data_IF_060908364333
#
_entry.id   IF_060908364333
#
_cell.length_a   1.000
_cell.length_b   1.000
_cell.length_c   1.000
_cell.angle_alpha   90.00
_cell.angle_beta   90.00
_cell.angle_gamma   90.00
#
_symmetry.space_group_name_H-M   'P 1'
#
loop_
_entity.id
_entity.type
_entity.pdbx_description
1 polymer ?
#
# COMPACT_ATOMS: atom_id res chain seq x y z
N UNK A 1 -1.08 9.12 -22.18
CA UNK A 1 -0.41 10.32 -21.56
C UNK A 1 1.19 10.19 -20.74
N UNK A 2 1.31 11.20 -20.38
CA UNK A 2 2.79 11.12 -19.26
C UNK A 2 2.71 11.90 -18.25
N UNK A 3 3.01 11.64 -17.54
CA UNK A 3 2.91 12.44 -15.98
C UNK A 3 3.69 11.71 -15.22
N UNK A 4 4.18 12.29 -13.90
CA UNK A 4 4.66 12.47 -12.60
C UNK A 4 3.76 12.16 -11.27
N UNK A 5 4.02 10.80 -11.11
CA UNK A 5 3.15 10.40 -9.81
C UNK A 5 4.06 11.22 -8.61
N UNK A 6 3.13 12.18 -7.76
CA UNK A 6 3.51 13.42 -7.04
C UNK A 6 3.01 12.63 -5.71
N UNK A 7 2.10 12.41 -5.58
CA UNK A 7 1.25 11.62 -4.20
C UNK A 7 0.25 10.69 -4.25
N UNK A 8 0.16 9.98 -3.26
CA UNK A 8 -1.30 8.59 -3.21
C UNK A 8 -1.43 9.30 -1.81
N UNK A 9 -2.76 8.72 -1.64
CA UNK A 9 -3.90 9.05 -0.78
C UNK A 9 -5.14 8.00 -0.80
N UNK A 10 -5.01 7.40 0.30
CA UNK A 10 -6.47 6.66 0.39
C UNK A 10 -8.07 7.85 0.59
N UNK A 11 -8.71 7.10 -0.10
CA UNK A 11 -10.38 7.66 -0.35
C UNK A 11 -11.08 6.19 0.41
N UNK A 12 -12.37 6.27 0.72
CA UNK A 12 -12.97 5.45 1.13
C UNK A 12 -12.98 3.83 0.98
N UNK A 13 -13.23 4.03 -0.76
CA UNK A 13 -13.49 2.91 -1.42
C UNK A 13 -12.07 2.13 -2.57
N UNK A 14 -11.19 3.45 -2.64
CA UNK A 14 -10.31 2.82 -3.43
C UNK A 14 -9.16 3.79 -3.08
N UNK A 15 -7.86 4.04 -3.66
CA UNK A 15 -6.93 4.86 -4.12
C UNK A 15 -6.97 6.06 -4.82
N UNK A 16 -6.66 7.31 -4.82
CA UNK A 16 -6.08 8.35 -5.53
C UNK A 16 -4.51 8.90 -5.95
N UNK A 17 -4.02 9.06 -7.03
CA UNK A 17 -3.27 8.99 -7.26
C UNK A 17 -3.40 10.35 -7.89
N UNK A 18 -2.50 11.53 -7.43
CA UNK A 18 -2.01 12.89 -7.85
C UNK A 18 -0.91 12.53 -8.88
N UNK A 19 -1.20 12.98 -10.15
CA UNK A 19 -0.25 12.81 -11.30
C UNK A 19 0.07 14.55 -11.79
N UNK A 20 1.24 14.97 -11.85
CA UNK A 20 1.62 16.29 -12.65
C UNK A 20 1.89 15.52 -14.30
N UNK A 21 1.37 17.03 -14.81
CA UNK A 21 1.62 16.52 -16.38
C UNK A 21 1.47 17.90 -16.95
N UNK A 22 2.99 18.28 -17.37
CA UNK A 22 3.39 19.73 -17.52
C UNK A 22 3.14 20.83 -16.32
N UNK A 23 1.93 21.50 -16.96
CA UNK A 23 1.39 22.44 -15.70
C UNK A 23 -0.07 22.24 -14.85
N UNK A 24 -0.63 20.97 -15.23
CA UNK A 24 -1.81 20.48 -14.88
C UNK A 24 -1.63 19.37 -14.10
N UNK A 25 -2.93 19.25 -12.84
CA UNK A 25 -2.76 17.50 -11.88
C UNK A 25 -4.10 17.03 -12.57
N UNK A 26 -3.35 16.02 -12.80
CA UNK A 26 -4.61 14.96 -12.80
C UNK A 26 -4.66 13.55 -11.41
N UNK A 27 -6.28 13.62 -11.71
CA UNK A 27 -6.05 12.86 -11.05
C UNK A 27 -7.24 11.52 -10.75
N UNK A 28 -6.10 10.05 -10.86
CA UNK A 28 -6.35 8.89 -11.75
C UNK A 28 -6.86 8.40 -10.25
N UNK A 29 -7.62 7.48 -9.96
CA UNK A 29 -8.47 6.40 -8.93
C UNK A 29 -8.12 4.98 -9.56
N UNK A 30 -7.92 4.41 -8.34
CA UNK A 30 -7.63 3.06 -8.52
C UNK A 30 -8.33 1.89 -8.04
N UNK A 31 -8.88 0.96 -8.25
CA UNK A 31 -8.79 -0.05 -7.43
C UNK A 31 -7.68 -0.94 -7.08
N UNK A 32 -8.07 -1.69 -5.62
CA UNK A 32 -6.65 -2.11 -5.19
C UNK A 32 -7.46 -2.88 -3.86
N UNK A 33 -6.78 -3.84 -3.85
CA UNK A 33 -7.74 -4.92 -3.10
C UNK A 33 -6.74 -5.12 -1.42
N UNK A 34 -6.53 -3.88 -0.44
CA UNK A 34 -5.08 -4.62 0.20
C UNK A 34 -5.70 -6.09 1.21
N UNK A 35 -4.34 -6.54 1.49
CA UNK A 35 -4.06 -7.58 2.28
C UNK A 35 -3.66 -7.46 3.84
N UNK A 36 -4.69 -8.31 4.33
CA UNK A 36 -3.95 -8.38 6.02
C UNK A 36 -3.63 -9.73 6.32
N UNK A 37 -2.34 -9.91 6.87
CA UNK A 37 -1.96 -11.34 7.46
C UNK A 37 -2.00 -11.16 8.89
N UNK A 38 -2.09 -12.15 9.15
CA UNK A 38 -3.00 -12.79 10.56
C UNK A 38 -1.99 -13.63 10.87
N UNK A 39 -1.93 -14.10 12.65
CA UNK A 39 -1.32 -15.05 13.34
C UNK A 39 -2.76 -15.18 14.41
N UNK A 40 -2.90 -16.46 15.05
CA UNK A 40 -3.35 -16.57 16.38
C UNK A 40 -3.94 -17.70 16.67
N UNK A 41 -4.78 -18.01 17.47
CA UNK A 41 -5.87 -18.89 17.93
C UNK A 41 -6.67 -19.22 16.77
N UNK A 42 -6.65 -20.82 16.08
CA UNK A 42 -7.33 -21.06 15.34
C UNK A 42 -9.26 -20.45 15.30
N UNK A 43 -9.54 -20.60 16.53
CA UNK A 43 -10.92 -19.65 16.46
C UNK A 43 -11.17 -18.78 16.63
N UNK A 44 -10.11 -17.95 17.27
CA UNK A 44 -10.13 -16.59 17.36
C UNK A 44 -9.70 -16.07 15.72
N UNK A 45 -9.09 -16.77 14.51
CA UNK A 45 -9.27 -16.64 13.40
C UNK A 45 -10.66 -17.06 12.62
N UNK A 46 -11.17 -18.33 12.95
CA UNK A 46 -12.39 -18.42 12.56
C UNK A 46 -13.30 -17.09 13.00
N UNK A 47 -13.71 -17.08 14.20
CA UNK A 47 -14.72 -15.55 14.71
C UNK A 47 -14.78 -14.71 13.12
N UNK A 48 -12.85 -13.69 13.31
CA UNK A 48 -12.46 -12.95 12.30
C UNK A 48 -13.39 -13.14 11.31
N UNK A 49 -12.97 -14.10 10.55
CA UNK A 49 -12.80 -14.75 9.09
C UNK A 49 -14.47 -14.91 9.05
N UNK A 50 -15.43 -15.20 9.76
CA UNK A 50 -17.27 -15.24 9.89
C UNK A 50 -17.88 -13.98 9.76
N UNK A 51 -16.78 -12.97 10.77
CA UNK A 51 -17.54 -11.53 11.16
C UNK A 51 -17.45 -10.62 9.93
N UNK A 52 -16.09 -10.95 8.91
CA UNK A 52 -15.81 -10.07 8.39
C UNK A 52 -16.61 -10.72 6.73
N UNK A 53 -16.96 -11.97 6.96
CA UNK A 53 -17.93 -12.51 5.79
C UNK A 53 -19.40 -12.00 5.59
N UNK A 54 -19.76 -12.19 6.93
CA UNK A 54 -20.83 -11.48 7.57
C UNK A 54 -21.22 -9.91 7.56
N UNK A 55 -19.97 -9.10 7.33
CA UNK A 55 -20.12 -7.94 6.91
C UNK A 55 -19.71 -7.37 5.50
N UNK A 56 -19.69 -8.11 4.75
CA UNK A 56 -19.22 -8.40 3.04
C UNK A 56 -17.80 -7.67 3.13
N UNK A 57 -16.49 -7.55 4.61
CA UNK A 57 -15.67 -7.18 4.02
C UNK A 57 -14.48 -8.12 3.90
N UNK A 58 -15.07 -9.58 3.29
CA UNK A 58 -14.42 -10.69 2.96
C UNK A 58 -14.32 -10.79 1.77
N UNK A 59 -13.22 -10.94 0.94
CA UNK A 59 -13.02 -11.38 -0.38
C UNK A 59 -12.71 -12.15 -0.67
N UNK A 60 -11.57 -12.53 -0.27
CA UNK A 60 -10.72 -14.16 -0.68
C UNK A 60 -9.64 -13.95 0.81
N UNK A 61 -9.73 -15.13 1.50
CA UNK A 61 -8.64 -15.60 2.45
C UNK A 61 -7.65 -16.81 2.35
N UNK A 62 -6.66 -16.70 2.27
CA UNK A 62 -5.74 -17.98 1.81
C UNK A 62 -5.12 -18.25 2.98
N UNK A 63 -4.51 -19.35 3.28
CA UNK A 63 -3.34 -19.92 4.35
C UNK A 63 -1.84 -20.07 3.84
N UNK A 64 -0.95 -19.04 4.27
CA UNK A 64 0.58 -19.28 3.53
C UNK A 64 1.61 -19.82 4.68
N UNK A 65 2.78 -20.47 4.43
CA UNK A 65 3.09 -20.62 5.02
C UNK A 65 4.65 -19.51 4.73
N UNK A 66 4.58 -19.46 5.86
CA UNK A 66 6.23 -17.95 6.03
C UNK A 66 7.02 -19.08 7.04
N UNK A 67 8.32 -18.60 6.48
CA UNK A 67 9.71 -18.62 7.50
C UNK A 67 10.00 -17.59 8.43
N UNK A 68 9.91 -18.30 10.01
CA UNK A 68 9.90 -17.33 10.78
C UNK A 68 11.85 -16.11 10.68
N UNK A 69 11.78 -15.16 10.81
CA UNK A 69 13.40 -14.15 10.81
C UNK A 69 13.77 -14.82 12.56
N UNK A 70 14.93 -14.56 12.76
CA UNK A 70 16.49 -14.33 11.58
C UNK A 70 16.59 -15.25 10.50
N UNK A 71 16.51 -16.86 11.14
CA UNK A 71 17.42 -17.67 11.29
C UNK A 71 16.48 -18.47 9.94
N UNK A 72 14.86 -17.98 9.67
CA UNK A 72 14.32 -18.79 8.72
C UNK A 72 14.15 -20.23 8.75
N UNK A 73 14.28 -21.06 9.90
CA UNK A 73 13.90 -22.92 10.03
C UNK A 73 12.70 -23.31 10.61
N UNK A 74 12.14 -22.22 10.82
CA UNK A 74 10.75 -22.49 11.75
C UNK A 74 9.61 -21.86 10.64
N UNK A 75 8.71 -22.83 10.02
CA UNK A 75 7.62 -22.80 8.84
C UNK A 75 6.50 -21.91 10.31
N UNK A 76 6.04 -21.32 9.55
CA UNK A 76 4.54 -20.69 10.23
C UNK A 76 3.11 -20.47 9.75
N UNK A 77 2.26 -20.73 9.88
CA UNK A 77 1.07 -21.01 8.96
C UNK A 77 0.65 -19.35 9.25
N UNK A 78 0.36 -18.79 8.23
CA UNK A 78 0.05 -16.95 8.34
C UNK A 78 -1.41 -16.87 7.55
N UNK A 79 -2.50 -16.26 8.11
CA UNK A 79 -3.74 -16.32 7.22
C UNK A 79 -3.57 -14.72 6.36
N UNK A 80 -3.89 -14.73 5.07
CA UNK A 80 -3.76 -13.88 4.45
C UNK A 80 -5.18 -13.34 3.89
N UNK A 81 -5.93 -12.08 4.34
CA UNK A 81 -7.16 -11.86 4.03
C UNK A 81 -7.28 -10.55 3.34
N UNK A 82 -7.87 -10.89 2.14
CA UNK A 82 -8.30 -9.39 0.85
C UNK A 82 -9.14 -8.90 1.51
N UNK A 83 -9.35 -7.28 1.33
CA UNK A 83 -10.14 -6.56 1.69
C UNK A 83 -10.69 -5.38 1.00
N UNK A 84 -12.32 -5.52 1.05
CA UNK A 84 -12.74 -4.45 -0.58
C UNK A 84 -11.72 -3.04 -0.50
N UNK A 85 -11.25 -2.77 0.01
CA UNK A 85 -10.85 -1.30 -0.07
C UNK A 85 -9.84 -0.57 1.40
N UNK A 86 -9.40 0.83 1.31
CA UNK A 86 -8.61 1.16 2.38
C UNK A 86 -9.42 1.26 3.66
N UNK A 87 -10.75 1.69 3.67
CA UNK A 87 -11.33 2.15 4.52
C UNK A 87 -11.30 0.30 5.59
N UNK A 88 -11.73 -0.39 5.03
CA UNK A 88 -11.98 -1.93 5.45
C UNK A 88 -10.93 -2.13 6.19
N UNK A 89 -9.78 -2.24 5.59
CA UNK A 89 -8.29 -2.22 6.00
C UNK A 89 -8.18 -2.17 7.11
N UNK A 90 -8.41 -0.27 7.46
CA UNK A 90 -7.77 0.32 8.62
C UNK A 90 -8.91 -0.28 9.94
N UNK A 91 -10.01 -0.19 9.19
CA UNK A 91 -11.23 -1.26 10.71
C UNK A 91 -10.68 -2.07 10.72
N UNK A 92 -10.55 -3.35 10.23
CA UNK A 92 -10.43 -4.15 10.50
C UNK A 92 -8.92 -4.22 11.24
N UNK A 93 -7.74 -3.75 10.86
CA UNK A 93 -6.78 -3.72 11.58
C UNK A 93 -7.21 -3.30 13.03
N UNK A 94 -7.63 -2.06 12.84
CA UNK A 94 -8.32 -1.61 14.44
C UNK A 94 -8.86 -2.65 15.11
N UNK A 95 -9.62 -3.21 14.72
CA UNK A 95 -10.45 -4.17 15.51
C UNK A 95 -9.88 -5.95 16.08
N UNK A 96 -8.74 -5.85 15.07
CA UNK A 96 -7.47 -7.13 15.23
C UNK A 96 -6.54 -5.99 16.69
N UNK A 97 -6.30 -4.81 16.51
CA UNK A 97 -5.35 -4.27 17.84
C UNK A 97 -6.29 -4.16 18.83
N UNK A 98 -7.62 -3.89 19.11
CA UNK A 98 -8.65 -3.87 19.91
C UNK A 98 -8.75 -5.47 20.69
N UNK A 99 -8.78 -6.31 19.95
CA UNK A 99 -9.08 -7.79 20.48
C UNK A 99 -7.81 -8.02 20.88
N UNK A 100 -7.27 -8.05 20.58
CA UNK A 100 -5.72 -8.52 20.92
C UNK A 100 -5.50 -10.10 21.02
N UNK A 101 -6.04 -10.85 20.81
CA UNK A 101 -6.24 -12.75 20.69
C UNK A 101 -5.26 -12.61 19.59
N UNK A 102 -5.54 -12.26 18.29
CA UNK A 102 -4.61 -12.08 16.87
C UNK A 102 -3.42 -11.21 16.65
N UNK A 103 -2.30 -11.83 16.33
CA UNK A 103 -1.68 -10.84 16.08
C UNK A 103 -1.58 -10.29 14.44
N UNK A 104 -0.71 -9.18 13.85
CA UNK A 104 -0.70 -8.84 12.70
C UNK A 104 0.67 -8.68 12.31
N UNK A 105 0.55 -8.98 10.81
CA UNK A 105 2.12 -9.27 10.41
C UNK A 105 2.04 -8.57 9.07
N UNK A 106 3.49 -8.00 8.67
CA UNK A 106 3.67 -7.17 7.57
C UNK A 106 3.05 -5.71 7.56
N UNK A 107 2.85 -5.05 8.75
CA UNK A 107 1.53 -3.94 9.15
C UNK A 107 2.85 -2.83 8.27
N UNK A 108 4.45 -3.03 8.11
CA UNK A 108 5.09 -2.17 7.03
C UNK A 108 5.77 -3.07 6.23
N UNK A 109 5.59 -2.66 4.98
CA UNK A 109 5.63 -1.19 4.46
C UNK A 109 3.70 -1.18 4.37
N UNK A 110 3.36 0.16 4.47
CA UNK A 110 1.94 0.06 4.63
C UNK A 110 0.89 -0.20 3.15
N UNK A 111 -0.10 -0.11 3.04
CA UNK A 111 -0.66 -0.37 1.95
C UNK A 111 -0.90 0.06 0.70
N UNK A 112 -0.64 1.57 0.89
CA UNK A 112 0.07 2.73 -0.07
C UNK A 112 1.03 2.12 -0.63
N UNK A 113 2.23 1.38 0.12
CA UNK A 113 3.45 1.43 -0.11
C UNK A 113 3.79 -0.36 -1.40
N UNK A 114 2.47 -1.25 -0.32
CA UNK A 114 2.04 -2.74 -1.39
C UNK A 114 1.56 -2.22 -2.08
N UNK A 115 0.59 -1.20 -2.34
CA UNK A 115 0.13 -1.38 -3.32
C UNK A 115 0.88 -1.13 -4.59
N UNK A 116 1.75 0.00 -4.51
CA UNK A 116 2.53 0.48 -5.34
C UNK A 116 3.78 -0.48 -5.75
N UNK A 117 3.94 -1.12 -5.14
CA UNK A 117 4.98 -1.94 -5.45
C UNK A 117 4.68 -3.47 -6.19
N UNK A 118 3.40 -4.14 -5.89
CA UNK A 118 2.78 -4.82 -6.54
C UNK A 118 1.81 -4.49 -7.92
N UNK A 119 2.12 -3.07 -8.12
CA UNK A 119 1.63 -2.25 -9.09
C UNK A 119 2.87 -2.09 -10.28
N UNK A 120 3.96 -2.14 -9.55
CA UNK A 120 5.18 -2.00 -10.29
C UNK A 120 5.52 -0.42 -10.57
N UNK A 121 5.27 0.36 -9.07
CA UNK A 121 5.04 1.45 -9.39
C UNK A 121 5.60 2.47 -8.54
N UNK A 122 6.19 3.60 -8.62
CA UNK A 122 7.07 4.31 -7.50
C UNK A 122 6.69 5.46 -6.72
N UNK A 123 6.70 6.10 -6.15
CA UNK A 123 6.89 7.61 -5.97
C UNK A 123 7.59 8.70 -7.26
N UNK A 124 7.58 9.48 -7.90
CA UNK A 124 8.44 10.44 -8.49
C UNK A 124 8.86 9.90 -9.69
N UNK A 125 8.13 8.84 -10.05
CA UNK A 125 8.48 8.53 -11.33
C UNK A 125 7.68 9.07 -12.74
N UNK A 126 8.21 9.18 -13.82
CA UNK A 126 7.35 9.06 -15.23
C UNK A 126 6.49 7.60 -15.19
N UNK A 127 5.02 8.14 -15.88
CA UNK A 127 4.63 7.13 -16.01
C UNK A 127 4.16 7.30 -17.15
N UNK A 128 3.20 6.36 -17.94
CA UNK A 128 1.92 6.47 -18.90
C UNK A 128 0.62 6.30 -18.19
N UNK A 129 0.08 7.46 -17.63
CA UNK A 129 -1.27 7.66 -17.41
C UNK A 129 -2.27 6.67 -17.76
N UNK A 130 -2.21 6.27 -18.84
CA UNK A 130 -3.36 5.42 -19.70
C UNK A 130 -3.30 4.17 -19.17
N UNK A 131 -2.01 3.51 -19.19
CA UNK A 131 -1.44 2.29 -19.13
C UNK A 131 -1.52 1.79 -17.42
N UNK A 132 -1.35 2.89 -16.67
CA UNK A 132 -0.08 2.59 -15.81
C UNK A 132 0.95 1.85 -15.52
N UNK A 133 1.88 2.38 -17.08
CA UNK A 133 2.92 1.73 -16.04
C UNK A 133 3.92 2.65 -16.20
N UNK A 134 5.22 2.46 -15.18
CA UNK A 134 6.31 2.74 -15.31
C UNK A 134 6.86 3.43 -16.93
N UNK A 135 7.36 4.60 -17.31
CA UNK A 135 7.88 4.64 -18.59
C UNK A 135 9.58 4.99 -18.15
N UNK A 136 10.13 4.62 -16.91
CA UNK A 136 11.52 4.20 -16.72
C UNK A 136 11.53 3.43 -15.96
N UNK A 137 13.01 2.69 -16.56
CA UNK A 137 13.20 1.31 -16.16
C UNK A 137 14.42 1.65 -14.98
N UNK A 138 14.39 2.16 -13.58
CA UNK A 138 15.55 2.33 -12.65
C UNK A 138 16.89 0.94 -12.59
N UNK A 139 15.82 -0.31 -13.41
CA UNK A 139 17.00 -1.36 -13.38
C UNK A 139 17.75 -1.84 -14.74
N UNK A 140 17.39 -0.88 -15.61
CA UNK A 140 18.22 -1.11 -16.77
C UNK A 140 19.45 -0.29 -16.81
N UNK A 141 20.67 -1.39 -16.73
CA UNK A 141 22.00 -1.01 -16.99
C UNK A 141 22.29 0.42 -17.73
N UNK A 142 21.28 0.46 -18.75
CA UNK A 142 21.64 1.89 -19.51
C UNK A 142 20.80 3.42 -18.76
N UNK A 143 20.23 3.12 -17.85
CA UNK A 143 19.40 3.80 -17.29
C UNK A 143 19.92 5.25 -16.74
N UNK A 144 19.91 6.60 -17.89
CA UNK A 144 20.63 7.58 -17.11
C UNK A 144 19.84 7.99 -15.80
N UNK A 145 20.42 8.53 -14.37
CA UNK A 145 19.57 8.94 -13.68
C UNK A 145 19.43 10.30 -14.51
N UNK A 146 18.09 10.86 -13.87
CA UNK A 146 17.93 12.19 -14.08
C UNK A 146 19.04 13.15 -13.39
N UNK A 147 19.60 14.35 -13.99
CA UNK A 147 20.35 15.32 -13.41
C UNK A 147 19.78 15.94 -12.09
N UNK A 148 20.07 15.92 -10.69
CA UNK A 148 20.02 16.05 -9.28
C UNK A 148 20.41 17.73 -9.69
N UNK A 149 18.92 18.51 -9.67
CA UNK A 149 18.98 19.96 -9.37
C UNK A 149 18.62 20.45 -7.74
N UNK A 150 20.02 21.13 -7.61
CA UNK A 150 20.06 21.93 -5.99
C UNK A 150 18.75 22.60 -5.69
N UNK A 151 17.74 22.71 -5.31
CA UNK A 151 16.97 23.47 -5.25
C UNK A 151 17.36 24.49 -3.68
N UNK A 152 18.04 25.34 -3.61
CA UNK A 152 17.81 26.44 -2.31
C UNK A 152 16.39 26.88 -1.54
N UNK A 153 16.37 26.04 -0.73
CA UNK A 153 15.07 26.88 0.04
C UNK A 153 15.64 27.64 0.92
N UNK A 154 15.21 28.89 1.37
CA UNK A 154 15.32 30.03 2.18
C UNK A 154 14.50 30.00 2.64
N UNK A 155 13.98 29.74 4.00
CA UNK A 155 12.83 30.33 5.06
C UNK A 155 13.59 31.36 5.30
N UNK A 156 12.57 32.12 4.88
CA UNK A 156 12.61 33.32 5.68
C UNK A 156 11.82 33.43 7.01
N UNK A 157 12.57 34.11 7.87
CA UNK A 157 11.59 34.60 9.31
C UNK A 157 10.45 35.06 8.89
N UNK A 158 9.15 34.88 9.01
CA UNK A 158 7.85 35.66 9.41
C UNK A 158 8.06 36.16 10.41
N UNK A 159 8.46 37.84 9.76
CA UNK A 159 8.08 38.76 11.07
C UNK A 159 6.55 39.39 11.54
N UNK A 160 5.90 37.97 12.45
CA UNK A 160 4.64 38.71 12.05
C UNK A 160 4.30 39.72 12.54
N UNK A 161 3.51 41.05 12.38
CA UNK A 161 2.98 41.78 12.61
C UNK A 161 1.40 41.62 13.30
#
# INVERSE_FOLDING_TARGET
MKGWILRIYPLIDRYRLVIKTGDRLIYRDIEYKPKIYIDGELEAVRLLIKGLDASNYLIEYNIEKWFKPPWYRVEKKIWSISLPGPKEYREVINWIKMDGRLRLWNTYPDDISQMMYNMNLSTSTLIDIDNLRLLEDPWDIKYEEPRFRRVRLRILDWYGM
#
